data_IF_610382407247
#
_entry.id   IF_610382407247
#
_cell.length_a   1.000
_cell.length_b   1.000
_cell.length_c   1.000
_cell.angle_alpha   90.00
_cell.angle_beta   90.00
_cell.angle_gamma   90.00
#
_symmetry.space_group_name_H-M   'P 1'
#
loop_
_entity.id
_entity.type
_entity.pdbx_description
1 polymer ?
#
# COMPACT_ATOMS: atom_id res chain seq x y z
N UNK A 1 -34.31 -26.88 -1.25
CA UNK A 1 -33.04 -25.85 -0.73
C UNK A 1 -32.66 -24.55 -0.93
N UNK A 2 -32.28 -24.29 -1.94
CA UNK A 2 -31.47 -23.06 -2.57
C UNK A 2 -32.97 -22.24 -2.75
N UNK A 3 -33.97 -22.70 -2.87
CA UNK A 3 -35.55 -21.39 -3.25
C UNK A 3 -35.71 -21.06 -2.02
N UNK A 4 -35.56 -22.19 -1.15
CA UNK A 4 -36.24 -22.21 0.53
C UNK A 4 -35.48 -21.26 1.49
N UNK A 5 -33.96 -21.65 0.94
CA UNK A 5 -33.42 -20.53 1.95
C UNK A 5 -32.88 -19.11 1.10
N UNK A 6 -33.17 -18.37 -0.13
CA UNK A 6 -33.29 -17.04 -0.96
C UNK A 6 -34.68 -17.17 -0.11
N UNK A 7 -35.85 -17.13 -0.09
CA UNK A 7 -36.67 -16.78 0.71
C UNK A 7 -37.10 -17.06 1.97
N UNK A 8 -35.79 -17.57 2.70
CA UNK A 8 -35.85 -17.66 4.06
C UNK A 8 -34.47 -16.06 4.56
N UNK A 9 -34.15 -15.65 3.45
CA UNK A 9 -33.40 -14.73 3.96
C UNK A 9 -33.63 -13.32 3.18
N UNK A 10 -34.10 -13.65 1.83
CA UNK A 10 -34.83 -12.29 1.41
C UNK A 10 -35.87 -11.14 2.10
N UNK A 11 -34.65 -9.90 1.55
CA UNK A 11 -35.38 -8.62 2.35
C UNK A 11 -34.15 -8.61 3.75
N UNK A 12 -33.49 -9.54 4.35
CA UNK A 12 -32.66 -8.94 5.20
C UNK A 12 -31.29 -8.97 4.65
N UNK A 13 -30.52 -7.84 4.24
CA UNK A 13 -29.81 -7.13 3.52
C UNK A 13 -28.80 -7.11 4.38
N UNK A 14 -28.95 -6.91 6.06
CA UNK A 14 -27.55 -6.43 6.87
C UNK A 14 -27.49 -7.62 7.25
N UNK A 15 -28.38 -8.84 6.99
CA UNK A 15 -27.61 -10.87 7.23
C UNK A 15 -26.64 -10.75 6.13
N UNK A 16 -26.97 -10.40 4.89
CA UNK A 16 -26.42 -10.71 3.97
C UNK A 16 -25.33 -10.34 3.34
N UNK A 17 -25.49 -8.87 3.66
CA UNK A 17 -24.10 -7.71 4.17
C UNK A 17 -22.44 -8.21 4.53
N UNK A 18 -22.49 -9.59 5.07
CA UNK A 18 -21.39 -10.33 5.88
C UNK A 18 -20.79 -11.66 5.23
N UNK A 19 -21.17 -11.38 4.08
CA UNK A 19 -21.41 -12.75 3.31
C UNK A 19 -22.37 -13.77 3.42
N UNK A 20 -22.10 -15.11 2.44
CA UNK A 20 -23.10 -16.13 2.42
C UNK A 20 -22.86 -17.35 3.32
N UNK A 21 -22.07 -17.35 3.78
CA UNK A 21 -21.56 -18.69 4.76
C UNK A 21 -22.37 -18.25 5.72
N UNK A 22 -22.37 -17.17 6.82
CA UNK A 22 -22.62 -16.88 7.85
C UNK A 22 -24.36 -17.55 8.27
N UNK A 23 -25.27 -16.97 6.91
CA UNK A 23 -26.77 -17.26 6.99
C UNK A 23 -26.86 -18.38 6.49
N UNK A 24 -26.11 -18.92 5.52
CA UNK A 24 -26.60 -20.49 5.27
C UNK A 24 -26.03 -21.60 6.13
N UNK A 25 -25.34 -21.32 7.12
CA UNK A 25 -24.91 -21.46 8.22
C UNK A 25 -26.00 -22.01 9.45
N UNK A 26 -27.19 -20.88 9.79
CA UNK A 26 -27.97 -20.50 10.57
C UNK A 26 -29.14 -21.06 9.99
N UNK A 27 -29.52 -20.99 8.60
CA UNK A 27 -30.30 -21.63 7.72
C UNK A 27 -30.37 -23.21 7.84
N UNK A 28 -29.16 -23.82 8.04
CA UNK A 28 -29.21 -25.29 7.65
C UNK A 28 -29.21 -26.28 9.29
N UNK A 29 -28.61 -24.95 10.09
CA UNK A 29 -28.98 -25.62 11.56
C UNK A 29 -30.42 -25.40 12.01
N UNK A 30 -30.88 -24.42 11.50
CA UNK A 30 -32.44 -24.22 11.77
C UNK A 30 -33.24 -25.08 10.86
N UNK A 31 -33.19 -25.21 9.42
CA UNK A 31 -33.81 -26.01 8.71
C UNK A 31 -34.00 -27.49 9.12
N UNK A 32 -32.52 -28.03 9.50
CA UNK A 32 -32.70 -29.24 9.99
C UNK A 32 -32.65 -29.81 10.99
N UNK A 33 -32.83 -28.94 11.96
CA UNK A 33 -33.13 -29.27 13.31
C UNK A 33 -31.81 -29.86 13.67
N UNK A 34 -30.28 -29.51 13.54
CA UNK A 34 -29.15 -29.82 13.57
C UNK A 34 -28.74 -29.54 15.11
N UNK A 35 -28.68 -28.06 15.59
CA UNK A 35 -28.35 -27.81 17.08
C UNK A 35 -28.95 -28.71 17.97
N UNK A 36 -30.23 -29.26 17.88
CA UNK A 36 -31.32 -30.11 18.82
C UNK A 36 -30.43 -31.47 19.03
N UNK A 37 -29.45 -31.98 17.53
CA UNK A 37 -29.12 -32.90 17.85
C UNK A 37 -27.27 -32.55 18.68
N UNK A 38 -26.90 -31.74 18.82
CA UNK A 38 -25.37 -31.16 19.06
C UNK A 38 -24.56 -31.19 18.34
N UNK A 39 -24.83 -31.20 17.02
CA UNK A 39 -23.97 -31.15 15.67
C UNK A 39 -23.88 -29.35 15.21
N UNK A 40 -22.34 -29.14 14.90
CA UNK A 40 -22.10 -28.15 14.97
C UNK A 40 -21.51 -27.81 13.54
N UNK A 41 -22.26 -26.90 12.45
CA UNK A 41 -21.54 -26.35 11.07
C UNK A 41 -20.75 -25.20 11.26
N UNK A 42 -19.63 -25.46 11.06
CA UNK A 42 -18.35 -24.38 10.99
C UNK A 42 -18.28 -23.63 9.86
N UNK A 43 -17.87 -22.76 9.72
CA UNK A 43 -17.80 -22.39 8.38
C UNK A 43 -16.51 -22.91 7.13
N UNK A 44 -15.49 -23.14 8.15
CA UNK A 44 -14.40 -24.11 7.22
C UNK A 44 -15.04 -25.24 6.93
N UNK A 45 -16.11 -25.90 6.72
CA UNK A 45 -17.05 -27.13 6.26
C UNK A 45 -17.23 -27.04 4.81
N UNK A 46 -17.16 -25.29 4.48
CA UNK A 46 -17.60 -24.78 3.25
C UNK A 46 -16.19 -24.90 2.59
N UNK A 47 -15.95 -24.94 1.67
CA UNK A 47 -14.35 -25.51 1.14
C UNK A 47 -14.91 -25.27 -0.28
N UNK A 48 -14.47 -23.81 -1.03
CA UNK A 48 -15.19 -23.80 -2.25
C UNK A 48 -14.12 -24.10 -3.42
N UNK A 49 -12.91 -24.51 -2.67
CA UNK A 49 -11.87 -24.83 -3.44
C UNK A 49 -11.82 -26.26 -3.88
N UNK A 50 -12.78 -27.45 -2.93
CA UNK A 50 -13.50 -28.41 -3.56
C UNK A 50 -14.26 -28.66 -4.30
N UNK A 51 -14.70 -27.55 -5.14
CA UNK A 51 -15.90 -27.43 -6.08
C UNK A 51 -15.32 -27.78 -7.16
N UNK A 52 -16.21 -29.25 -7.90
CA UNK A 52 -15.73 -29.24 -9.55
C UNK A 52 -16.28 -28.07 -10.12
N UNK A 53 -15.15 -28.26 -11.18
CA UNK A 53 -14.73 -27.04 -11.32
C UNK A 53 -16.54 -26.78 -12.37
N UNK A 54 -17.35 -27.22 -12.84
CA UNK A 54 -18.24 -26.96 -13.66
C UNK A 54 -19.41 -26.08 -12.53
N UNK A 55 -19.48 -25.81 -11.66
CA UNK A 55 -19.83 -25.12 -10.28
C UNK A 55 -19.71 -24.07 -10.18
N UNK A 56 -18.24 -23.57 -11.25
CA UNK A 56 -18.01 -22.28 -11.23
C UNK A 56 -18.51 -21.32 -12.34
N UNK A 57 -18.69 -20.69 -12.14
CA UNK A 57 -18.97 -19.61 -13.07
C UNK A 57 -17.98 -19.29 -13.95
N UNK A 58 -18.25 -19.04 -15.92
CA UNK A 58 -17.40 -18.46 -16.64
C UNK A 58 -17.31 -17.05 -16.44
N UNK A 59 -16.14 -16.32 -17.21
CA UNK A 59 -16.14 -15.12 -17.16
C UNK A 59 -15.83 -14.72 -18.64
N UNK A 60 -16.88 -14.15 -19.68
CA UNK A 60 -16.68 -14.06 -20.94
C UNK A 60 -16.44 -12.90 -20.89
N UNK A 61 -15.22 -12.65 -21.93
CA UNK A 61 -14.57 -11.47 -22.28
C UNK A 61 -14.77 -11.05 -23.55
N UNK A 62 -16.03 -9.98 -23.97
CA UNK A 62 -16.52 -9.85 -24.90
C UNK A 62 -15.98 -8.19 -25.66
N UNK A 63 -15.92 -7.68 -26.96
CA UNK A 63 -15.29 -6.70 -27.57
C UNK A 63 -16.49 -5.47 -27.40
N UNK A 64 -16.33 -5.19 -28.46
CA UNK A 64 -17.23 -3.43 -28.75
C UNK A 64 -18.16 -3.72 -29.98
N UNK A 65 -18.06 -4.89 -30.52
CA UNK A 65 -18.94 -5.55 -31.30
C UNK A 65 -19.79 -7.10 -30.96
N UNK A 66 -19.44 -6.94 -29.66
CA UNK A 66 -20.17 -8.30 -28.53
C UNK A 66 -19.92 -9.56 -28.73
N UNK A 67 -18.53 -9.34 -29.88
CA UNK A 67 -17.62 -11.16 -30.37
C UNK A 67 -17.21 -11.59 -28.84
N UNK A 68 -17.19 -12.73 -28.24
CA UNK A 68 -16.23 -13.05 -27.68
C UNK A 68 -14.91 -13.31 -27.94
N UNK A 69 -14.16 -12.95 -27.05
CA UNK A 69 -12.83 -12.53 -27.25
C UNK A 69 -11.96 -13.81 -26.62
N UNK A 70 -12.72 -14.11 -25.29
CA UNK A 70 -12.11 -15.45 -24.60
C UNK A 70 -13.08 -15.45 -23.03
N UNK A 71 -12.91 -16.98 -22.67
CA UNK A 71 -13.81 -17.23 -21.58
C UNK A 71 -12.95 -18.14 -20.88
N UNK A 72 -13.28 -17.78 -19.29
CA UNK A 72 -12.04 -18.37 -18.41
C UNK A 72 -13.03 -18.96 -17.07
N UNK A 73 -12.75 -19.74 -16.52
CA UNK A 73 -13.11 -20.07 -15.23
C UNK A 73 -12.69 -18.72 -13.66
N UNK A 74 -11.27 -18.49 -14.24
CA UNK A 74 -10.57 -17.91 -13.40
C UNK A 74 -10.57 -16.13 -13.63
N UNK A 75 -11.06 -14.89 -13.01
CA UNK A 75 -11.21 -14.17 -13.70
C UNK A 75 -9.60 -13.60 -13.55
N UNK A 76 -8.72 -13.85 -12.48
CA UNK A 76 -7.27 -13.45 -12.54
C UNK A 76 -6.62 -13.74 -13.59
N UNK A 77 -6.90 -14.69 -14.12
CA UNK A 77 -6.46 -15.33 -15.56
C UNK A 77 -6.87 -14.53 -16.36
N UNK A 78 -7.91 -14.13 -16.80
CA UNK A 78 -8.24 -13.42 -17.95
C UNK A 78 -7.84 -11.99 -17.74
N UNK A 79 -7.99 -11.78 -16.91
CA UNK A 79 -6.90 -10.00 -16.42
C UNK A 79 -5.45 -10.07 -16.25
N UNK A 80 -4.76 -11.48 -16.52
CA UNK A 80 -3.80 -11.13 -16.57
C UNK A 80 -3.28 -11.65 -17.72
N UNK A 81 -4.21 -12.30 -18.58
CA UNK A 81 -3.93 -12.30 -19.98
C UNK A 81 -4.21 -11.31 -21.07
N UNK A 82 -5.08 -10.41 -20.79
CA UNK A 82 -5.84 -9.58 -21.66
C UNK A 82 -5.39 -8.38 -21.07
N UNK A 83 -5.19 -7.99 -19.64
CA UNK A 83 -5.52 -6.80 -18.44
C UNK A 83 -4.64 -5.60 -18.74
N UNK A 84 -3.56 -6.17 -19.90
CA UNK A 84 -2.68 -5.27 -20.70
C UNK A 84 -3.26 -5.26 -21.90
N UNK A 85 -3.63 -5.30 -22.40
CA UNK A 85 -4.70 -4.91 -23.91
C UNK A 85 -5.34 -3.88 -23.52
N UNK A 86 -6.86 -4.18 -22.90
CA UNK A 86 -7.80 -3.89 -22.19
C UNK A 86 -7.56 -2.07 -21.65
N UNK A 87 -6.44 -2.23 -20.82
CA UNK A 87 -5.83 -1.24 -20.02
C UNK A 87 -5.38 -0.16 -20.86
N UNK A 88 -4.66 -0.65 -22.45
CA UNK A 88 -3.86 0.27 -23.46
C UNK A 88 -5.22 0.68 -24.21
N UNK A 89 -6.58 -0.37 -24.58
CA UNK A 89 -7.50 0.20 -25.65
C UNK A 89 -8.36 1.28 -24.78
N UNK A 90 -8.24 1.36 -23.60
CA UNK A 90 -9.07 2.24 -22.74
C UNK A 90 -8.44 3.46 -22.43
N UNK A 91 -7.29 3.60 -22.44
CA UNK A 91 -6.55 4.62 -22.78
C UNK A 91 -6.03 5.42 -24.02
N UNK A 92 -6.28 4.95 -25.20
CA UNK A 92 -5.80 5.46 -26.43
C UNK A 92 -7.53 5.86 -26.66
N UNK A 93 -8.68 4.72 -26.32
CA UNK A 93 -9.89 5.72 -26.83
C UNK A 93 -10.76 7.16 -26.15
N UNK A 94 -10.15 7.24 -24.97
CA UNK A 94 -10.33 8.19 -24.19
C UNK A 94 -9.49 9.54 -24.03
N UNK A 95 -9.45 10.13 -24.89
CA UNK A 95 -9.52 11.81 -25.17
C UNK A 95 -9.72 12.95 -24.09
N UNK A 96 -8.94 13.16 -22.99
CA UNK A 96 -9.49 13.70 -21.88
C UNK A 96 -9.89 15.29 -22.84
N UNK A 97 -11.27 15.54 -21.85
CA UNK A 97 -12.14 16.76 -22.92
C UNK A 97 -11.03 17.77 -22.48
N UNK A 98 -10.89 18.91 -23.38
CA UNK A 98 -10.22 20.15 -22.78
C UNK A 98 -10.26 20.89 -21.86
N UNK A 99 -11.95 20.66 -21.23
CA UNK A 99 -12.04 21.82 -19.96
C UNK A 99 -11.25 20.87 -18.65
N UNK A 100 -11.06 19.40 -18.65
CA UNK A 100 -10.18 18.66 -17.85
C UNK A 100 -8.92 18.53 -17.72
N UNK A 101 -8.40 19.67 -18.16
CA UNK A 101 -6.74 19.42 -18.55
C UNK A 101 -6.06 20.89 -18.17
N UNK A 102 -4.98 20.31 -17.64
CA UNK A 102 -3.96 21.96 -17.25
C UNK A 102 -4.94 22.37 -16.21
N UNK A 103 -5.35 22.15 -15.57
CA UNK A 103 -6.23 22.19 -14.15
C UNK A 103 -5.17 22.81 -12.62
N UNK A 104 -5.47 24.15 -12.50
CA UNK A 104 -4.78 24.45 -11.50
C UNK A 104 -5.61 24.70 -9.84
N UNK A 105 -6.75 24.51 -10.08
CA UNK A 105 -7.78 24.67 -9.18
C UNK A 105 -8.79 23.75 -9.43
N UNK A 106 -9.67 23.44 -8.43
CA UNK A 106 -10.82 22.73 -8.31
C UNK A 106 -11.93 23.42 -9.35
N UNK A 107 -12.01 23.12 -10.83
CA UNK A 107 -13.43 23.72 -11.34
C UNK A 107 -14.01 22.97 -11.71
N UNK A 108 -14.15 21.61 -11.73
CA UNK A 108 -14.63 20.66 -12.63
C UNK A 108 -16.01 19.72 -11.64
N UNK A 109 -16.63 20.69 -10.56
CA UNK A 109 -17.49 20.55 -9.80
C UNK A 109 -17.30 19.31 -8.96
N UNK A 110 -18.52 18.20 -8.53
CA UNK A 110 -17.86 17.10 -7.66
C UNK A 110 -17.28 16.32 -8.48
N UNK A 111 -16.80 15.51 -7.88
CA UNK A 111 -16.15 14.42 -7.95
C UNK A 111 -16.72 13.19 -7.97
N UNK A 112 -17.42 12.15 -8.65
CA UNK A 112 -17.94 11.00 -8.10
C UNK A 112 -17.35 9.97 -8.03
N UNK A 113 -17.88 8.88 -7.52
CA UNK A 113 -17.27 7.35 -7.78
C UNK A 113 -16.88 7.04 -8.86
N UNK A 114 -18.31 7.29 -9.90
CA UNK A 114 -18.05 6.68 -11.05
C UNK A 114 -18.15 7.84 -11.79
N UNK A 115 -17.66 7.78 -13.38
CA UNK A 115 -17.95 9.12 -14.12
C UNK A 115 -18.40 8.61 -15.18
N UNK A 116 -18.85 8.62 -16.36
CA UNK A 116 -19.62 8.36 -17.48
C UNK A 116 -18.83 9.19 -18.80
N UNK A 117 -17.88 9.10 -19.63
CA UNK A 117 -17.30 9.33 -20.64
C UNK A 117 -17.62 9.07 -22.08
N UNK A 118 -18.25 9.88 -22.43
CA UNK A 118 -19.06 9.86 -23.97
C UNK A 118 -17.76 9.67 -24.60
N UNK A 119 -17.71 8.58 -25.49
CA UNK A 119 -16.34 8.03 -26.82
C UNK A 119 -16.75 7.81 -27.75
N UNK A 120 -17.12 8.65 -28.68
CA UNK A 120 -17.77 8.38 -29.77
C UNK A 120 -19.30 8.44 -30.25
N UNK A 121 -19.52 6.92 -30.19
CA UNK A 121 -20.72 6.72 -30.30
C UNK A 121 -21.32 5.73 -28.89
N UNK A 122 -20.02 5.49 -27.77
CA UNK A 122 -20.40 4.67 -26.99
C UNK A 122 -20.48 5.36 -25.49
N UNK A 123 -20.91 5.46 -24.44
CA UNK A 123 -20.80 5.91 -23.46
C UNK A 123 -20.05 4.73 -22.07
N UNK A 124 -18.72 5.00 -21.99
CA UNK A 124 -17.97 4.15 -20.81
C UNK A 124 -17.62 4.75 -19.54
N UNK A 125 -18.15 3.73 -18.50
CA UNK A 125 -18.39 4.61 -17.22
C UNK A 125 -16.76 3.76 -16.34
N UNK A 126 -16.49 4.61 -15.35
CA UNK A 126 -14.63 4.46 -15.05
C UNK A 126 -14.70 5.19 -13.43
N UNK A 127 -13.26 4.80 -13.15
CA UNK A 127 -13.06 5.57 -11.89
C UNK A 127 -12.35 7.10 -12.25
N UNK A 128 -13.32 7.98 -11.69
CA UNK A 128 -12.68 9.30 -11.76
C UNK A 128 -11.17 9.61 -10.67
N UNK A 129 -10.40 10.54 -11.47
CA UNK A 129 -9.17 10.29 -10.84
C UNK A 129 -8.08 11.88 -11.53
N UNK A 130 -7.26 12.49 -10.58
CA UNK A 130 -6.41 13.45 -10.83
C UNK A 130 -5.20 12.99 -10.98
N UNK A 131 -4.54 13.29 -12.30
CA UNK A 131 -3.45 13.00 -12.62
C UNK A 131 -2.51 14.06 -12.80
N UNK A 132 -1.44 13.82 -12.06
CA UNK A 132 0.04 14.70 -12.24
C UNK A 132 0.13 14.99 -13.44
N UNK A 133 0.11 16.52 -14.04
CA UNK A 133 1.47 16.43 -15.20
C UNK A 133 2.60 17.39 -14.88
N UNK A 134 2.74 17.74 -13.78
CA UNK A 134 3.63 18.37 -13.07
C UNK A 134 3.92 19.27 -12.84
N UNK A 135 3.36 20.17 -13.30
CA UNK A 135 3.05 22.01 -13.29
C UNK A 135 1.43 21.82 -12.79
N UNK A 136 -0.02 21.30 -13.38
CA UNK A 136 -0.68 21.11 -13.63
C UNK A 136 -1.24 19.83 -12.91
N UNK A 137 -2.87 19.57 -13.41
CA UNK A 137 -3.69 18.18 -12.82
C UNK A 137 -4.52 18.30 -14.48
N UNK A 138 -5.18 16.82 -14.76
CA UNK A 138 -5.90 16.36 -15.83
C UNK A 138 -7.14 15.74 -15.19
N UNK A 139 -8.19 15.77 -15.17
CA UNK A 139 -8.90 14.50 -14.64
C UNK A 139 -9.62 13.68 -15.47
N UNK A 140 -9.31 12.40 -15.34
CA UNK A 140 -9.16 11.26 -16.30
C UNK A 140 -9.99 10.32 -15.48
N UNK A 141 -10.10 9.67 -16.91
CA UNK A 141 -11.16 8.39 -15.85
C UNK A 141 -10.34 7.14 -16.32
N UNK A 142 -10.41 5.78 -15.11
CA UNK A 142 -9.80 4.88 -14.97
C UNK A 142 -10.45 3.26 -15.02
N UNK A 143 -10.45 2.54 -15.58
CA UNK A 143 -11.10 0.94 -15.58
C UNK A 143 -10.74 0.32 -14.24
N UNK A 144 -9.98 0.70 -13.37
CA UNK A 144 -9.18 0.20 -11.54
C UNK A 144 -9.86 1.22 -11.14
N UNK A 145 -10.40 1.26 -9.63
CA UNK A 145 -10.66 1.77 -8.81
C UNK A 145 -9.10 2.04 -7.94
N UNK A 146 -8.16 1.50 -7.93
CA UNK A 146 -7.28 1.05 -7.33
C UNK A 146 -5.97 1.88 -7.79
N UNK A 147 -5.81 1.26 -9.40
CA UNK A 147 -4.99 2.43 -9.85
C UNK A 147 -5.91 4.09 -10.01
N UNK A 148 -6.91 4.54 -10.22
CA UNK A 148 -7.86 5.73 -9.86
C UNK A 148 -7.51 6.33 -8.70
N UNK A 149 -7.59 5.39 -7.91
CA UNK A 149 -6.96 5.80 -5.95
C UNK A 149 -5.30 6.34 -6.15
N UNK A 150 -4.82 5.30 -6.78
CA UNK A 150 -3.42 5.84 -6.37
C UNK A 150 -2.77 7.02 -7.01
N UNK A 151 -3.75 7.18 -8.34
CA UNK A 151 -3.13 8.02 -9.13
C UNK A 151 -4.07 9.66 -8.65
N UNK A 152 -4.84 9.32 -8.62
CA UNK A 152 -5.85 10.40 -7.84
C UNK A 152 -5.01 10.55 -6.74
N UNK A 153 -4.41 10.34 -5.86
CA UNK A 153 -3.90 10.48 -4.51
C UNK A 153 -3.12 11.95 -5.09
N UNK A 154 -1.57 11.19 -5.91
CA UNK A 154 -0.75 12.05 -6.42
C UNK A 154 -1.04 13.06 -7.02
N UNK A 155 -2.88 13.45 -8.24
CA UNK A 155 -2.84 14.81 -8.72
C UNK A 155 -3.33 15.27 -7.64
N UNK A 156 -4.01 14.50 -6.51
CA UNK A 156 -5.02 15.94 -5.27
C UNK A 156 -3.93 16.57 -4.70
N UNK A 157 -2.45 15.72 -4.55
CA UNK A 157 -1.25 16.48 -3.66
C UNK A 157 -0.66 17.59 -4.62
N UNK A 158 -0.81 17.07 -6.20
CA UNK A 158 -0.82 18.66 -6.95
C UNK A 158 -1.42 19.41 -7.23
N UNK A 159 -2.61 19.42 -7.18
CA UNK A 159 -3.66 20.22 -6.75
C UNK A 159 -3.47 21.33 -5.96
N UNK A 160 -3.74 20.91 -4.39
CA UNK A 160 -3.04 21.43 -3.34
C UNK A 160 -2.14 22.37 -3.22
N UNK A 161 -0.95 21.89 -3.48
CA UNK A 161 0.57 22.36 -3.84
C UNK A 161 0.83 23.58 -4.92
N UNK A 162 -1.08 23.37 -5.89
CA UNK A 162 -0.75 24.52 -6.61
C UNK A 162 -1.22 25.80 -5.81
N UNK A 163 -2.43 25.86 -4.98
CA UNK A 163 -2.70 26.61 -4.26
C UNK A 163 -2.27 27.17 -3.42
N UNK A 164 -0.64 26.40 -2.97
CA UNK A 164 -0.01 26.90 -1.82
C UNK A 164 1.42 27.20 -2.70
N UNK A 165 1.51 27.66 -3.84
CA UNK A 165 3.21 28.44 -5.02
C UNK A 165 4.00 29.17 -3.81
N UNK A 166 3.15 29.94 -2.92
CA UNK A 166 4.30 30.97 -2.51
C UNK A 166 4.82 30.02 -1.26
N UNK A 167 4.29 29.31 -1.04
CA UNK A 167 4.53 28.26 0.40
C UNK A 167 5.27 27.24 0.09
N UNK A 168 5.35 26.65 -1.22
CA UNK A 168 5.95 25.83 -1.99
C UNK A 168 7.56 26.28 -2.27
N UNK A 169 7.52 28.18 -2.52
CA UNK A 169 8.73 28.65 -2.93
C UNK A 169 9.63 28.68 -2.25
N UNK A 170 8.40 29.16 -0.72
CA UNK A 170 9.75 29.16 0.62
C UNK A 170 10.17 28.03 1.16
N UNK A 171 9.50 27.01 1.07
CA UNK A 171 9.71 25.74 1.77
C UNK A 171 11.42 25.19 0.84
N UNK A 172 10.85 25.11 -0.47
CA UNK A 172 11.76 24.82 -1.40
C UNK A 172 13.26 25.81 -1.03
N UNK A 173 13.55 27.01 -0.60
CA UNK A 173 14.66 27.83 0.18
C UNK A 173 15.10 27.59 0.96
N UNK A 174 13.46 26.98 2.28
CA UNK A 174 14.22 27.05 3.60
C UNK A 174 13.78 25.79 4.41
N UNK A 175 14.44 24.79 3.52
CA UNK A 175 14.07 23.53 4.85
C UNK A 175 15.16 23.46 5.66
N UNK A 176 14.46 23.24 7.16
CA UNK A 176 15.55 23.10 8.13
C UNK A 176 15.95 21.77 7.73
N UNK A 177 17.68 22.16 8.46
CA UNK A 177 19.25 20.80 8.26
C UNK A 177 19.14 20.53 7.03
N UNK A 178 18.87 20.75 5.95
CA UNK A 178 19.39 20.38 4.23
C UNK A 178 20.64 20.63 4.00
N UNK A 179 21.00 20.95 4.65
CA UNK A 179 22.53 21.17 4.40
C UNK A 179 23.35 19.53 4.84
N UNK A 180 22.82 19.50 6.44
CA UNK A 180 23.49 18.35 6.63
C UNK A 180 22.78 17.23 6.30
N UNK A 181 21.87 17.17 5.85
CA UNK A 181 20.81 16.29 5.52
C UNK A 181 21.35 16.00 3.64
N UNK A 182 21.51 16.85 3.10
CA UNK A 182 22.00 16.78 1.78
C UNK A 182 23.70 16.12 1.48
N UNK A 183 23.92 16.29 2.28
CA UNK A 183 25.98 15.76 3.00
C UNK A 183 25.41 14.39 2.81
N UNK A 184 24.57 14.23 3.92
CA UNK A 184 24.16 12.55 3.91
C UNK A 184 23.71 11.40 3.01
N UNK A 185 22.87 11.93 2.26
CA UNK A 185 22.15 11.82 1.32
C UNK A 185 22.45 11.29 -0.25
N UNK A 186 23.90 12.18 -0.15
CA UNK A 186 24.90 11.75 -1.29
C UNK A 186 25.05 10.54 -2.10
N UNK A 187 25.16 9.76 -1.73
CA UNK A 187 25.15 8.02 -1.51
C UNK A 187 23.71 7.43 -1.97
N UNK A 188 22.50 7.99 -2.04
CA UNK A 188 21.78 8.10 -2.39
C UNK A 188 21.35 8.67 -3.52
N UNK A 189 21.33 9.97 -3.68
CA UNK A 189 20.70 10.83 -4.57
C UNK A 189 21.45 11.93 -4.31
N UNK A 190 20.53 13.37 -4.83
CA UNK A 190 20.98 14.72 -4.86
C UNK A 190 19.99 15.40 -4.05
N UNK A 191 20.57 16.79 -3.44
CA UNK A 191 19.78 17.45 -2.58
C UNK A 191 18.55 17.50 -2.86
N UNK A 192 18.54 18.26 -4.32
CA UNK A 192 17.40 18.21 -4.54
C UNK A 192 16.10 17.64 -4.73
N UNK A 193 16.70 16.25 -5.28
CA UNK A 193 15.93 15.08 -4.83
C UNK A 193 15.17 14.79 -3.42
N UNK A 194 15.94 15.20 -2.74
CA UNK A 194 15.58 14.89 -1.24
C UNK A 194 14.70 16.26 -0.36
N UNK A 195 15.07 16.91 -1.03
CA UNK A 195 14.60 18.52 -0.61
C UNK A 195 12.91 18.35 -1.20
N UNK A 196 12.72 17.69 -2.95
CA UNK A 196 11.81 17.96 -3.29
C UNK A 196 10.81 16.24 -2.77
N UNK A 197 11.22 15.36 -2.61
CA UNK A 197 10.46 14.41 -1.37
C UNK A 197 10.39 15.11 0.13
N UNK A 198 10.60 15.48 0.76
CA UNK A 198 10.59 16.21 2.38
C UNK A 198 9.13 17.33 1.58
N UNK A 199 9.05 18.18 0.90
CA UNK A 199 8.24 19.02 0.11
C UNK A 199 7.13 18.70 0.13
N UNK A 200 6.61 17.01 -1.03
CA UNK A 200 5.74 16.36 -1.71
C UNK A 200 5.22 15.77 0.07
N UNK A 201 5.87 14.71 0.80
CA UNK A 201 5.77 13.88 2.26
C UNK A 201 4.66 15.21 3.45
N UNK A 202 5.47 16.80 2.96
CA UNK A 202 4.82 17.77 3.87
C UNK A 202 3.29 18.23 3.40
N UNK A 203 2.89 18.18 2.24
CA UNK A 203 1.72 18.20 1.82
C UNK A 203 0.86 17.20 1.79
N UNK A 204 1.28 15.88 1.71
CA UNK A 204 0.86 14.78 1.77
C UNK A 204 0.25 14.37 3.22
N UNK A 205 1.29 15.16 4.41
CA UNK A 205 0.70 15.02 5.44
C UNK A 205 -0.38 16.04 5.68
N UNK A 206 -0.21 17.59 5.47
CA UNK A 206 -0.91 18.57 5.19
C UNK A 206 -2.74 18.19 4.77
N UNK A 207 -2.21 17.57 3.63
CA UNK A 207 -3.78 17.81 2.81
C UNK A 207 -4.40 16.34 2.46
N UNK A 208 -4.06 15.27 2.82
CA UNK A 208 -4.26 13.96 2.19
C UNK A 208 -4.99 13.12 3.29
N UNK A 209 -5.07 13.62 4.11
CA UNK A 209 -5.89 12.51 4.92
C UNK A 209 -6.98 12.37 5.09
N UNK A 210 -7.81 11.33 5.35
CA UNK A 210 -9.14 10.56 5.13
C UNK A 210 -10.50 10.87 5.47
N UNK A 211 -11.52 11.07 4.85
CA UNK A 211 -12.04 11.40 3.77
C UNK A 211 -11.32 12.25 2.72
N UNK A 212 -10.95 11.86 1.41
CA UNK A 212 -10.31 13.01 0.98
C UNK A 212 -11.18 13.77 0.05
N UNK A 213 -11.31 15.07 0.09
CA UNK A 213 -12.25 15.78 -0.54
C UNK A 213 -12.97 15.33 -1.96
N UNK A 214 -14.58 15.22 -2.15
CA UNK A 214 -14.65 15.14 -3.81
C UNK A 214 -15.65 16.40 -3.92
N UNK A 215 -15.45 17.84 -3.31
CA UNK A 215 -16.53 18.83 -3.65
C UNK A 215 -15.42 19.83 -3.70
N UNK A 216 -16.00 21.30 -4.22
CA UNK A 216 -15.00 22.27 -4.08
C UNK A 216 -14.74 23.02 -2.53
N UNK A 217 -16.19 22.59 -2.17
CA UNK A 217 -16.39 23.04 -0.96
C UNK A 217 -15.20 22.57 -0.02
N UNK A 218 -15.37 21.01 0.08
CA UNK A 218 -14.48 20.03 0.86
C UNK A 218 -12.61 20.47 0.27
N UNK A 219 -12.63 20.57 -0.47
CA UNK A 219 -11.10 20.93 -1.10
C UNK A 219 -10.47 22.09 -0.37
N UNK A 220 -11.91 23.69 -0.54
CA UNK A 220 -11.21 25.02 -0.28
C UNK A 220 -11.20 24.46 1.37
N UNK A 221 -11.90 24.11 2.20
CA UNK A 221 -11.80 23.86 3.58
C UNK A 221 -10.48 23.38 4.13
N UNK A 222 -10.06 22.14 3.13
CA UNK A 222 -8.79 21.32 3.49
C UNK A 222 -7.75 22.14 3.18
N UNK A 223 -7.85 23.32 1.96
CA UNK A 223 -6.72 24.14 2.20
C UNK A 223 -6.33 24.93 3.29
N UNK A 224 -7.85 25.51 3.99
CA UNK A 224 -7.86 26.53 5.20
C UNK A 224 -7.08 26.08 6.08
N UNK A 225 -7.39 24.38 6.64
CA UNK A 225 -6.63 23.57 7.46
C UNK A 225 -5.16 23.30 7.58
N UNK A 226 -4.75 23.08 6.44
CA UNK A 226 -3.75 22.40 5.93
C UNK A 226 -2.69 24.16 6.02
N UNK A 227 -3.01 25.15 5.58
CA UNK A 227 -2.34 26.33 6.03
C UNK A 227 -1.98 26.84 7.34
N UNK A 228 -2.75 26.62 8.16
CA UNK A 228 -2.32 26.62 9.63
C UNK A 228 -1.18 25.66 10.43
N UNK A 229 -1.31 24.42 9.91
CA UNK A 229 -0.30 22.93 9.76
C UNK A 229 1.08 23.20 8.87
N UNK A 230 1.29 23.62 8.10
CA UNK A 230 2.31 23.18 6.81
C UNK A 230 3.46 23.40 7.57
N UNK A 231 3.81 24.90 8.49
CA UNK A 231 5.26 25.25 8.53
C UNK A 231 5.92 24.10 9.83
N UNK A 232 4.50 23.69 10.90
CA UNK A 232 4.74 22.73 12.37
C UNK A 232 5.30 21.05 11.35
N UNK A 233 4.18 20.52 10.40
CA UNK A 233 4.34 19.43 9.52
C UNK A 233 5.76 19.76 8.74
N UNK A 234 6.29 20.44 7.94
CA UNK A 234 7.72 21.02 7.29
C UNK A 234 8.62 20.44 8.40
N UNK A 235 8.82 20.78 9.59
CA UNK A 235 9.81 20.68 10.67
C UNK A 235 9.96 19.40 11.11
N UNK A 236 8.55 18.73 11.42
CA UNK A 236 8.39 17.45 11.92
C UNK A 236 9.24 16.37 11.09
N UNK A 237 8.93 16.22 9.72
CA UNK A 237 9.20 15.78 8.53
C UNK A 237 10.79 15.85 8.21
N UNK A 238 11.55 17.50 8.43
CA UNK A 238 13.20 17.47 8.59
C UNK A 238 13.21 16.40 9.60
N UNK A 239 12.91 16.98 11.13
CA UNK A 239 13.31 16.50 12.51
C UNK A 239 13.63 15.11 11.73
N UNK A 240 12.37 13.90 11.15
CA UNK A 240 12.81 13.12 11.12
C UNK A 240 13.28 11.96 9.99
N UNK A 241 13.30 13.15 9.30
CA UNK A 241 14.35 12.60 8.16
C UNK A 241 16.00 12.75 8.76
N UNK A 242 16.28 13.61 9.16
CA UNK A 242 17.30 14.09 9.55
C UNK A 242 17.88 13.22 10.69
N UNK A 243 16.97 12.82 11.55
CA UNK A 243 16.88 11.49 12.34
C UNK A 243 17.54 10.28 11.81
N UNK A 244 16.40 9.56 10.61
CA UNK A 244 16.69 8.49 9.59
C UNK A 244 18.11 8.47 9.00
N UNK A 245 18.13 9.59 8.26
CA UNK A 245 19.96 9.61 7.61
C UNK A 245 20.99 9.96 8.65
N UNK A 246 20.56 10.22 9.35
CA UNK A 246 22.05 10.27 10.86
C UNK A 246 22.23 8.62 11.44
N UNK A 247 21.68 7.62 11.75
CA UNK A 247 21.23 6.46 11.93
C UNK A 247 22.06 5.70 10.76
N UNK A 248 21.51 5.90 9.48
CA UNK A 248 21.97 4.97 8.34
C UNK A 248 23.50 5.24 7.82
N UNK A 249 23.48 6.60 8.32
CA UNK A 249 25.49 6.97 8.21
C UNK A 249 25.98 6.60 9.28
N UNK A 250 25.69 6.30 10.13
CA UNK A 250 26.10 5.56 11.50
C UNK A 250 26.39 4.39 11.18
N UNK A 251 25.60 3.03 10.79
CA UNK A 251 25.54 1.93 10.29
C UNK A 251 26.19 1.76 9.03
N UNK A 252 26.34 2.84 8.31
CA UNK A 252 26.84 2.53 7.10
C UNK A 252 28.48 2.21 7.38
N UNK A 253 28.86 3.28 7.83
CA UNK A 253 30.39 4.30 8.21
C UNK A 253 30.74 2.84 9.13
N UNK A 254 29.93 2.04 10.05
CA UNK A 254 30.19 0.72 10.95
C UNK A 254 30.57 -0.61 10.56
N UNK A 255 29.80 -0.40 9.13
CA UNK A 255 29.68 -1.87 8.43
C UNK A 255 30.67 -2.28 8.06
N UNK A 256 32.25 -1.66 7.77
CA UNK A 256 33.29 -1.78 7.02
C UNK A 256 33.51 -3.08 8.17
N UNK A 257 34.09 -2.37 9.22
CA UNK A 257 34.56 -3.27 10.48
C UNK A 257 34.35 -4.66 10.21
N UNK A 258 32.88 -4.92 10.32
CA UNK A 258 32.86 -6.69 10.18
C UNK A 258 32.94 -7.39 9.03
N UNK A 259 33.34 -6.82 8.04
CA UNK A 259 33.93 -7.84 6.20
C UNK A 259 34.45 -8.71 6.66
N UNK A 260 34.71 -9.40 7.64
CA UNK A 260 34.72 -11.24 7.91
C UNK A 260 33.87 -11.51 8.23
N UNK A 261 32.66 -11.09 8.94
CA UNK A 261 31.07 -11.57 8.94
C UNK A 261 30.57 -11.26 7.78
N UNK A 262 31.24 -12.02 6.60
CA UNK A 262 30.26 -11.73 5.70
C UNK A 262 28.95 -11.58 5.05
N UNK A 263 28.14 -12.81 5.89
CA UNK A 263 26.61 -13.22 5.57
C UNK A 263 26.13 -12.43 6.64
N UNK A 264 26.48 -11.44 7.83
CA UNK A 264 25.77 -10.68 8.60
C UNK A 264 25.61 -8.96 7.69
N UNK A 265 27.09 -9.09 7.21
CA UNK A 265 27.53 -7.65 6.35
C UNK A 265 25.79 -7.67 4.95
N UNK A 266 26.11 -8.67 4.33
CA UNK A 266 25.07 -8.63 3.54
C UNK A 266 23.35 -8.89 3.66
N UNK A 267 23.46 -9.19 4.81
CA UNK A 267 21.84 -9.08 5.60
C UNK A 267 21.71 -7.80 6.01
N UNK A 268 22.65 -6.86 6.28
CA UNK A 268 22.33 -5.66 6.66
C UNK A 268 22.51 -4.91 5.58
N UNK A 269 23.33 -4.75 4.81
CA UNK A 269 23.32 -4.24 3.03
C UNK A 269 21.80 -4.00 2.36
N UNK A 270 21.09 -5.91 2.42
CA UNK A 270 19.96 -5.82 1.64
C UNK A 270 18.99 -4.97 2.63
N UNK A 271 18.73 -5.18 4.16
CA UNK A 271 18.12 -4.38 4.74
C UNK A 271 18.32 -3.06 4.71
N UNK A 272 19.22 -2.28 4.70
CA UNK A 272 19.60 -0.79 4.28
C UNK A 272 18.71 -0.69 2.82
N UNK A 273 19.42 -1.18 2.38
CA UNK A 273 18.90 -1.00 0.92
C UNK A 273 17.08 -0.87 0.46
N UNK A 274 16.71 -1.90 0.89
CA UNK A 274 14.74 -1.99 1.60
C UNK A 274 14.35 -0.82 2.15
N UNK A 275 14.96 -0.52 2.96
CA UNK A 275 14.81 0.62 4.22
C UNK A 275 15.24 1.98 3.53
N UNK A 276 15.99 2.62 3.59
CA UNK A 276 16.70 3.54 2.69
C UNK A 276 16.92 3.63 1.21
N UNK A 277 15.82 3.94 0.57
CA UNK A 277 16.23 4.14 -1.00
C UNK A 277 16.07 5.52 -1.24
N UNK A 278 16.70 5.61 -2.73
CA UNK A 278 16.31 6.83 -2.91
C UNK A 278 15.61 7.60 -2.77
N UNK A 279 14.12 7.10 -3.19
CA UNK A 279 12.81 7.47 -2.75
C UNK A 279 12.28 7.22 -1.12
N UNK A 280 12.77 6.74 -0.18
CA UNK A 280 12.24 6.20 0.94
C UNK A 280 11.43 7.46 1.70
N UNK A 281 11.53 8.61 1.99
CA UNK A 281 10.91 9.92 2.44
C UNK A 281 9.35 9.55 1.95
N UNK A 282 9.11 9.42 0.08
CA UNK A 282 7.78 9.14 -0.37
C UNK A 282 7.19 7.80 -0.50
N UNK A 283 8.47 6.78 -0.85
CA UNK A 283 7.88 5.47 -1.13
C UNK A 283 7.46 4.95 0.28
N UNK A 284 7.86 5.65 1.45
CA UNK A 284 7.13 4.83 2.54
C UNK A 284 5.98 5.70 3.65
N UNK A 285 5.21 4.97 3.76
CA UNK A 285 3.80 5.02 4.79
C UNK A 285 4.53 5.88 5.80
N UNK A 286 3.80 7.37 6.43
CA UNK A 286 4.47 8.38 7.08
C UNK A 286 4.70 7.32 8.67
N UNK A 287 3.69 6.51 8.83
CA UNK A 287 3.29 5.71 9.91
C UNK A 287 4.31 4.39 10.11
N UNK A 288 4.74 4.16 9.00
CA UNK A 288 5.64 3.20 8.67
C UNK A 288 7.53 4.02 8.89
N UNK A 289 7.50 5.04 8.21
CA UNK A 289 8.58 5.90 8.23
C UNK A 289 9.18 6.74 9.76
N UNK A 290 8.18 6.62 10.12
CA UNK A 290 8.37 6.81 11.70
C UNK A 290 9.32 6.43 12.24
N UNK A 291 9.25 5.02 12.41
CA UNK A 291 9.77 4.02 12.86
C UNK A 291 11.12 3.19 12.43
N UNK A 292 11.88 4.32 11.39
CA UNK A 292 13.28 3.95 10.58
C UNK A 292 14.25 4.21 11.54
N UNK A 293 14.24 5.35 12.46
CA UNK A 293 15.29 5.45 13.05
C UNK A 293 15.57 4.09 14.49
N UNK A 294 14.80 3.56 14.74
CA UNK A 294 14.60 2.51 15.58
C UNK A 294 14.65 1.03 15.00
N UNK A 295 14.53 1.28 13.30
CA UNK A 295 15.28 0.16 12.98
C UNK A 295 16.46 0.11 12.64
N UNK A 296 17.23 1.35 12.41
CA UNK A 296 18.63 1.51 11.96
C UNK A 296 19.20 0.98 13.00
N UNK A 297 18.60 2.10 14.41
CA UNK A 297 19.44 2.29 15.53
C UNK A 297 19.67 0.52 16.26
N UNK A 298 18.67 -0.47 15.78
CA UNK A 298 18.67 -1.73 16.37
C UNK A 298 20.01 -2.48 15.74
N UNK A 299 20.00 -2.13 13.51
CA UNK A 299 21.56 -2.86 13.31
C UNK A 299 22.57 -2.10 13.85
N UNK A 300 22.65 -1.47 14.34
CA UNK A 300 24.01 -0.44 15.25
C UNK A 300 23.85 -1.53 17.04
N UNK A 301 22.98 -1.88 17.28
CA UNK A 301 23.45 -2.77 18.75
C UNK A 301 23.77 -4.19 17.86
N UNK A 302 22.85 -4.10 16.69
CA UNK A 302 23.59 -5.84 16.62
C UNK A 302 24.76 -5.69 16.10
N UNK A 303 25.33 -5.02 15.34
CA UNK A 303 26.82 -4.98 15.38
C UNK A 303 27.84 -4.94 16.65
N UNK A 304 27.07 -4.13 17.42
CA UNK A 304 27.81 -4.15 18.71
C UNK A 304 27.76 -5.60 19.66
N UNK A 305 26.59 -6.48 19.73
CA UNK A 305 26.62 -7.43 20.16
C UNK A 305 27.19 -8.67 19.46
N UNK A 306 26.99 -8.44 18.17
CA UNK A 306 27.70 -9.41 17.65
C UNK A 306 29.72 -9.78 17.44
N UNK A 307 30.06 -8.67 18.32
CA UNK A 307 31.23 -8.88 18.52
C UNK A 307 31.72 -10.07 20.10
N UNK A 308 30.24 -9.97 20.83
CA UNK A 308 30.55 -10.85 21.69
C UNK A 308 30.23 -11.81 21.63
N UNK A 309 29.07 -12.16 20.41
CA UNK A 309 28.28 -13.77 20.67
C UNK A 309 28.02 -13.87 19.27
N UNK A 310 28.66 -13.93 18.15
CA UNK A 310 28.37 -14.18 16.89
C UNK A 310 27.09 -15.76 16.91
N UNK A 311 27.60 -16.57 17.53
CA UNK A 311 26.72 -17.48 18.05
C UNK A 311 25.34 -17.04 17.66
N UNK A 312 25.24 -16.28 18.64
CA UNK A 312 23.70 -15.67 19.30
C UNK A 312 22.79 -14.87 17.52
N UNK A 313 23.71 -14.44 17.42
CA UNK A 313 23.53 -13.63 15.95
C UNK A 313 23.11 -14.77 14.99
N UNK A 314 23.80 -15.91 14.28
CA UNK A 314 23.34 -16.96 13.45
C UNK A 314 21.98 -17.53 13.89
N UNK A 315 21.95 -17.73 15.22
CA UNK A 315 20.48 -18.53 15.86
C UNK A 315 19.33 -17.63 15.44
N UNK A 316 19.22 -16.17 15.91
CA UNK A 316 18.63 -15.50 15.76
C UNK A 316 18.29 -15.25 14.06
N UNK A 317 19.41 -15.24 13.22
CA UNK A 317 19.34 -14.94 11.81
C UNK A 317 18.60 -16.30 10.74
N UNK A 318 18.75 -17.34 11.47
CA UNK A 318 18.04 -18.70 11.32
C UNK A 318 16.60 -18.95 11.44
N UNK A 319 16.31 -17.95 12.74
CA UNK A 319 14.83 -18.21 12.80
C UNK A 319 14.03 -17.53 11.83
N UNK A 320 15.08 -16.16 11.71
CA UNK A 320 14.35 -14.79 10.79
C UNK A 320 14.20 -15.04 9.31
N UNK A 321 15.46 -16.06 8.85
CA UNK A 321 15.55 -16.55 7.75
C UNK A 321 14.09 -17.08 7.06
N UNK A 322 13.98 -18.00 7.56
CA UNK A 322 12.61 -18.66 7.19
C UNK A 322 11.34 -17.76 6.49
N UNK A 323 11.01 -17.13 7.64
CA UNK A 323 10.31 -15.90 7.52
C UNK A 323 10.13 -15.06 6.21
N UNK A 324 11.55 -14.64 6.28
CA UNK A 324 11.66 -13.88 5.10
C UNK A 324 11.32 -14.55 3.42
N UNK A 325 12.10 -15.88 3.65
CA UNK A 325 12.01 -16.62 2.74
C UNK A 325 10.63 -16.67 2.18
N UNK A 326 9.90 -17.33 3.18
CA UNK A 326 8.08 -17.42 2.87
C UNK A 326 7.47 -15.91 2.33
N UNK A 327 7.66 -14.80 2.92
CA UNK A 327 7.41 -13.45 2.43
C UNK A 327 7.53 -13.14 1.35
N UNK A 328 9.15 -13.37 0.92
CA UNK A 328 9.84 -12.89 -0.19
C UNK A 328 9.20 -13.46 -1.74
N UNK A 329 9.06 -14.92 -1.61
CA UNK A 329 8.08 -15.93 -2.32
C UNK A 329 7.08 -15.31 -2.93
N UNK A 330 6.57 -15.02 -1.71
CA UNK A 330 4.38 -14.57 -1.93
C UNK A 330 4.60 -12.96 -2.84
N UNK A 331 5.26 -12.24 -2.11
CA UNK A 331 5.64 -11.03 -2.48
C UNK A 331 6.33 -10.94 -4.08
N UNK A 332 6.79 -11.78 -4.32
CA UNK A 332 7.30 -11.65 -5.92
C UNK A 332 6.04 -12.55 -6.91
N UNK A 333 5.50 -13.52 -6.27
CA UNK A 333 4.13 -13.73 -6.65
C UNK A 333 3.14 -12.67 -6.83
N UNK A 334 3.22 -12.03 -6.03
CA UNK A 334 2.12 -10.81 -6.13
C UNK A 334 2.15 -9.70 -7.13
N UNK A 335 3.69 -9.42 -7.40
CA UNK A 335 4.50 -8.70 -8.15
C UNK A 335 4.29 -8.79 -9.39
N UNK A 336 4.41 -10.03 -9.50
CA UNK A 336 4.01 -10.62 -11.26
C UNK A 336 2.28 -11.02 -11.76
N UNK A 337 1.70 -10.76 -10.36
CA UNK A 337 0.40 -10.60 -10.85
C UNK A 337 -0.19 -9.02 -11.29
N UNK A 338 0.70 -8.17 -10.80
CA UNK A 338 -0.15 -6.65 -10.46
C UNK A 338 -0.92 -6.88 -9.38
N UNK A 339 -0.87 -7.80 -8.11
CA UNK A 339 -1.72 -7.76 -7.40
C UNK A 339 -1.28 -6.92 -5.85
N UNK A 340 -1.74 -6.56 -4.95
CA UNK A 340 -1.26 -5.61 -3.66
C UNK A 340 -2.13 -6.57 -2.94
N UNK A 341 -1.24 -6.96 -1.74
CA UNK A 341 -1.89 -7.59 -0.01
C UNK A 341 -1.60 -7.09 1.36
N UNK A 342 -2.85 -6.10 1.19
CA UNK A 342 -2.30 -5.74 2.55
C UNK A 342 -1.75 -6.57 3.79
N UNK A 343 -2.39 -7.91 3.58
CA UNK A 343 -1.50 -9.04 5.03
C UNK A 343 -0.29 -8.87 4.81
N UNK A 344 0.17 -9.43 3.41
CA UNK A 344 1.35 -9.23 3.09
C UNK A 344 2.89 -8.20 3.67
N UNK A 345 1.78 -6.95 2.92
CA UNK A 345 2.42 -5.61 3.35
C UNK A 345 2.80 -5.56 4.89
N UNK A 346 1.55 -5.65 5.70
CA UNK A 346 1.26 -5.21 7.21
C UNK A 346 2.31 -6.73 7.85
N UNK A 347 2.52 -7.66 7.03
CA UNK A 347 3.71 -9.08 7.35
C UNK A 347 4.93 -8.00 7.22
N UNK A 348 5.32 -8.01 5.83
CA UNK A 348 6.79 -7.09 6.10
C UNK A 348 7.06 -6.32 6.78
N UNK A 349 6.52 -5.44 7.66
CA UNK A 349 6.46 -4.43 8.52
C UNK A 349 6.95 -5.49 10.01
N UNK A 350 6.02 -6.24 9.96
CA UNK A 350 6.36 -7.20 11.25
C UNK A 350 8.10 -8.10 11.39
N UNK A 351 8.22 -8.38 10.26
CA UNK A 351 9.66 -8.46 9.80
C UNK A 351 10.79 -7.78 10.55
N UNK A 352 10.32 -6.21 10.34
CA UNK A 352 11.44 -5.50 11.07
C UNK A 352 11.20 -5.31 12.28
N UNK A 353 10.18 -5.30 13.09
CA UNK A 353 9.83 -5.55 14.56
C UNK A 353 10.20 -6.59 14.84
N UNK A 354 10.34 -7.81 14.23
CA UNK A 354 11.11 -9.33 14.63
C UNK A 354 12.23 -9.31 14.84
N UNK A 355 13.05 -8.40 13.86
CA UNK A 355 14.55 -8.45 13.72
C UNK A 355 14.98 -7.26 14.99
N UNK A 356 13.81 -6.31 15.26
CA UNK A 356 14.15 -5.51 16.69
C UNK A 356 14.24 -6.65 18.02
N UNK A 357 13.10 -6.86 18.27
CA UNK A 357 12.98 -7.87 19.09
C UNK A 357 14.07 -9.40 18.74
N UNK A 358 14.63 -9.84 18.13
CA UNK A 358 15.81 -10.53 18.04
C UNK A 358 17.43 -9.93 18.43
N UNK A 359 17.70 -8.74 17.70
CA UNK A 359 18.99 -7.87 18.25
C UNK A 359 19.12 -7.19 18.94
N UNK A 360 18.15 -6.43 19.33
CA UNK A 360 17.20 -5.16 20.27
C UNK A 360 16.59 -4.87 21.18
N UNK A 361 16.74 -5.90 22.00
CA UNK A 361 15.33 -5.81 23.08
C UNK A 361 15.13 -4.49 23.84
N UNK A 362 16.45 -4.57 23.89
CA UNK A 362 16.16 -2.33 24.93
C UNK A 362 15.21 -1.62 23.90
N UNK A 363 15.11 -1.74 22.80
CA UNK A 363 15.05 -0.56 21.78
C UNK A 363 13.13 -1.22 22.02
N UNK A 364 12.63 -2.02 22.60
CA UNK A 364 11.22 -2.34 22.23
C UNK A 364 10.77 -2.33 21.08
N UNK A 365 9.51 -3.30 20.83
CA UNK A 365 8.28 -2.75 20.17
C UNK A 365 7.62 -2.40 20.29
N UNK A 366 6.78 -1.53 19.53
CA UNK A 366 5.73 -1.24 19.33
C UNK A 366 3.96 -2.22 19.73
N UNK A 367 4.54 -3.43 19.27
CA UNK A 367 3.37 -4.77 18.86
C UNK A 367 4.24 -5.90 19.21
N UNK A 368 3.91 -6.36 20.01
CA UNK A 368 4.49 -7.54 20.85
C UNK A 368 4.56 -8.58 19.57
N UNK A 369 5.57 -8.84 18.99
CA UNK A 369 6.51 -9.85 18.19
C UNK A 369 7.16 -11.11 18.46
N UNK A 370 7.57 -12.16 17.85
CA UNK A 370 7.57 -13.22 17.65
C UNK A 370 7.78 -14.49 16.74
N UNK A 371 8.65 -14.88 16.48
CA UNK A 371 9.22 -15.87 15.74
C UNK A 371 7.89 -17.44 15.50
N UNK A 372 7.24 -17.21 17.04
CA UNK A 372 5.93 -18.12 16.70
C UNK A 372 4.63 -17.56 16.40
N UNK A 373 4.68 -16.06 16.47
CA UNK A 373 3.45 -15.58 16.19
C UNK A 373 3.58 -15.07 14.68
N UNK A 374 4.46 -15.16 14.19
CA UNK A 374 5.13 -14.60 12.95
C UNK A 374 4.38 -15.75 11.92
N UNK A 375 4.89 -16.84 12.80
CA UNK A 375 4.75 -18.03 11.28
C UNK A 375 3.31 -18.40 11.78
N UNK A 376 2.58 -18.36 13.01
CA UNK A 376 1.02 -18.26 12.80
C UNK A 376 -0.06 -18.12 11.81
N UNK A 377 0.88 -16.17 12.09
CA UNK A 377 0.01 -14.87 11.51
C UNK A 377 0.06 -15.66 9.97
N UNK A 378 1.73 -16.34 9.62
CA UNK A 378 1.88 -16.88 7.81
C UNK A 378 1.11 -17.82 7.49
N UNK A 379 0.63 -18.73 8.34
CA UNK A 379 -0.12 -19.73 8.01
C UNK A 379 -1.65 -19.30 7.41
N UNK A 380 -2.23 -18.16 8.32
CA UNK A 380 -3.24 -17.37 7.77
C UNK A 380 -2.92 -16.92 6.75
N UNK A 381 -2.18 -15.94 6.42
CA UNK A 381 -1.64 -15.62 4.82
C UNK A 381 -1.65 -16.80 3.94
N UNK A 382 -1.45 -17.85 4.24
CA UNK A 382 -1.49 -18.98 3.12
C UNK A 382 -2.34 -19.34 2.90
N UNK A 383 -3.60 -19.50 3.65
CA UNK A 383 -4.43 -20.48 3.85
C UNK A 383 -5.78 -19.51 3.42
N UNK A 384 -5.55 -18.37 3.52
CA UNK A 384 -6.64 -17.04 3.16
C UNK A 384 -6.29 -16.73 2.03
#
# INVERSE_FOLDING_TARGET
FVDEFIAATAGNDKKMNAGLIPPLIDYILEARGLNARGWAVTPDAFRPDALPPHFSMNYKLIDEHGRQLDMNRSLVALRGEWGKEAKEEFAELHETPSEYTNLTDWTFGELPELMEVPVGKQTVIGYPALVDDGETVSLKVFDSAEEAAETHRKGLARLFMSQFREQVKYFDKNVPGMSQMGMQFMALGTTEELKRQIVDLTFERACLTEPLPTTPEAFKARCGEAKARLGLIMQEVCRLVGAILTEWQAVTKKLPAFKAQAAVVADIEAQLKRLVSKNFVVATPFERLQHFPRYLKAIGVRLDKLKANPGRDAQSMADYAKLWTNYERRALQLAKMGAVDPQVEQFRWLLEELRVGLFAQELRTPVPVSVKRLEKQWEGIKHG
#
